data_IF_998027591111
#
_entry.id   IF_998027591111
#
_cell.length_a   1.000
_cell.length_b   1.000
_cell.length_c   1.000
_cell.angle_alpha   90.00
_cell.angle_beta   90.00
_cell.angle_gamma   90.00
#
_symmetry.space_group_name_H-M   'P 1'
#
loop_
_entity.id
_entity.type
_entity.pdbx_description
1 polymer ?
#
# COMPACT_ATOMS: atom_id res chain seq x y z
N UNK A 1 -2.56 -55.30 28.24
CA UNK A 1 -3.24 -54.59 29.25
C UNK A 1 -4.27 -53.95 28.00
N UNK A 2 -5.86 -54.77 28.05
CA UNK A 2 -6.24 -54.11 27.15
C UNK A 2 -7.27 -52.69 27.36
N UNK A 3 -7.78 -51.68 26.69
CA UNK A 3 -8.68 -50.55 27.50
C UNK A 3 -8.18 -49.57 28.05
N UNK A 4 -8.78 -48.24 27.77
CA UNK A 4 -9.99 -47.26 27.04
C UNK A 4 -9.63 -46.30 26.84
N UNK A 5 -10.01 -45.86 25.45
CA UNK A 5 -11.41 -44.61 25.16
C UNK A 5 -10.24 -43.16 25.76
N UNK A 6 -10.27 -42.53 24.75
CA UNK A 6 -10.52 -41.12 24.70
C UNK A 6 -10.56 -40.37 23.26
N UNK A 7 -12.26 -40.36 22.80
CA UNK A 7 -12.19 -39.60 21.13
C UNK A 7 -12.53 -38.20 21.92
N UNK A 8 -11.91 -37.58 21.91
CA UNK A 8 -11.81 -35.90 21.72
C UNK A 8 -11.86 -35.29 20.53
N UNK A 9 -12.87 -35.53 19.18
CA UNK A 9 -13.27 -34.59 18.51
C UNK A 9 -13.29 -33.43 18.68
N UNK A 10 -13.18 -32.75 17.46
CA UNK A 10 -13.47 -30.49 17.88
C UNK A 10 -12.20 -30.47 18.01
N UNK A 11 -11.68 -28.70 16.94
CA UNK A 11 -12.71 -27.78 16.35
C UNK A 11 -12.42 -27.70 15.36
N UNK A 12 -13.51 -27.07 14.33
CA UNK A 12 -13.61 -27.46 13.25
C UNK A 12 -13.05 -25.70 12.83
N UNK A 13 -12.64 -25.54 11.79
CA UNK A 13 -11.54 -24.12 11.36
C UNK A 13 -13.03 -23.50 10.37
N UNK A 14 -13.85 -22.41 11.22
CA UNK A 14 -14.33 -22.10 10.59
C UNK A 14 -13.93 -21.14 9.66
N UNK A 15 -13.95 -21.26 8.18
CA UNK A 15 -14.04 -20.31 6.76
C UNK A 15 -15.08 -19.08 6.79
N UNK A 16 -13.79 -18.12 7.65
CA UNK A 16 -14.31 -16.55 7.29
C UNK A 16 -14.31 -16.70 5.70
N UNK A 17 -15.25 -16.67 5.42
CA UNK A 17 -16.25 -15.87 3.67
C UNK A 17 -16.76 -14.69 4.41
N UNK A 18 -15.83 -14.11 4.66
CA UNK A 18 -16.01 -12.41 4.17
C UNK A 18 -16.27 -12.46 3.22
N UNK A 19 -18.10 -12.28 3.28
CA UNK A 19 -19.19 -11.61 1.63
C UNK A 19 -18.65 -10.21 1.94
N UNK A 20 -17.83 -9.70 1.39
CA UNK A 20 -17.29 -8.10 1.10
C UNK A 20 -18.34 -8.19 0.09
N UNK A 21 -19.43 -6.96 0.06
CA UNK A 21 -20.36 -6.56 -0.25
C UNK A 21 -19.85 -6.00 -2.19
N UNK A 22 -20.83 -6.38 -3.11
CA UNK A 22 -20.66 -6.87 -4.35
C UNK A 22 -19.93 -4.85 -4.99
N UNK A 23 -18.97 -5.43 -5.80
CA UNK A 23 -18.71 -4.31 -6.74
C UNK A 23 -18.33 -4.75 -8.16
N UNK A 24 -18.41 -5.73 -8.93
CA UNK A 24 -18.65 -6.65 -10.05
C UNK A 24 -17.95 -5.42 -11.02
N UNK A 25 -16.97 -4.60 -10.94
CA UNK A 25 -16.14 -4.00 -11.97
C UNK A 25 -14.91 -4.62 -12.22
N UNK A 26 -13.89 -5.00 -13.19
CA UNK A 26 -13.04 -5.53 -12.96
C UNK A 26 -11.59 -4.73 -12.26
N UNK A 27 -11.40 -5.18 -10.89
CA UNK A 27 -10.22 -4.56 -10.35
C UNK A 27 -8.93 -5.20 -10.96
N UNK A 28 -7.93 -4.48 -11.41
CA UNK A 28 -6.22 -4.46 -11.47
C UNK A 28 -5.74 -4.18 -9.90
N UNK A 29 -4.92 -5.04 -9.89
CA UNK A 29 -3.91 -5.16 -8.77
C UNK A 29 -2.41 -5.08 -9.48
N UNK A 30 -1.50 -3.44 -9.53
CA UNK A 30 -0.57 -3.16 -9.69
C UNK A 30 0.48 -3.50 -8.77
N UNK A 31 1.57 -3.82 -8.70
CA UNK A 31 2.49 -4.46 -7.60
C UNK A 31 4.10 -3.75 -8.36
N UNK A 32 4.45 -2.94 -7.28
CA UNK A 32 5.95 -2.49 -7.50
C UNK A 32 6.90 -3.50 -6.14
N UNK A 33 8.18 -4.03 -6.32
CA UNK A 33 8.76 -4.73 -5.47
C UNK A 33 10.38 -3.78 -5.01
N UNK A 34 10.56 -3.76 -3.78
CA UNK A 34 11.76 -2.91 -3.57
C UNK A 34 12.29 -3.31 -2.14
N UNK A 35 13.56 -3.97 -2.52
CA UNK A 35 14.26 -4.47 -1.02
C UNK A 35 13.12 -5.68 0.04
N UNK A 36 12.77 -6.46 -0.91
CA UNK A 36 12.06 -8.00 -0.79
C UNK A 36 10.88 -7.41 -0.12
N UNK A 37 10.07 -6.20 -0.43
CA UNK A 37 9.03 -5.57 -0.08
C UNK A 37 8.26 -5.66 -1.09
N UNK A 38 6.66 -5.99 -1.48
CA UNK A 38 5.73 -5.23 -2.00
C UNK A 38 4.76 -4.39 -1.93
N UNK A 39 4.92 -3.69 -2.56
CA UNK A 39 4.05 -2.48 -2.85
C UNK A 39 2.37 -2.49 -3.54
N UNK A 40 1.69 -2.66 -3.17
CA UNK A 40 -0.01 -3.16 -3.97
C UNK A 40 -0.52 -1.95 -4.23
N UNK A 41 -1.10 -1.30 -5.23
CA UNK A 41 -1.85 -0.44 -6.06
C UNK A 41 -2.86 -0.97 -6.98
N UNK A 42 -4.45 -0.30 -5.89
CA UNK A 42 -5.40 -1.29 -6.57
C UNK A 42 -6.27 0.05 -7.28
N UNK A 43 -6.58 -0.16 -9.13
CA UNK A 43 -7.69 0.58 -9.35
C UNK A 43 -8.77 -0.25 -10.56
N UNK A 44 -9.30 0.77 -11.52
CA UNK A 44 -10.22 -0.44 -12.51
C UNK A 44 -8.65 -0.13 -13.49
N UNK A 45 -7.74 0.37 -13.89
CA UNK A 45 -6.69 0.15 -15.04
C UNK A 45 -5.98 -0.30 -14.32
N UNK A 46 -5.22 -0.98 -15.08
CA UNK A 46 -3.85 -1.63 -15.64
C UNK A 46 -2.73 -0.42 -14.46
N UNK A 47 -2.97 0.64 -15.61
CA UNK A 47 -2.04 2.00 -15.92
C UNK A 47 -2.04 2.87 -14.23
N UNK A 48 -3.45 3.05 -13.95
CA UNK A 48 -3.25 3.67 -12.49
C UNK A 48 -3.12 2.67 -11.35
N UNK A 49 -3.90 1.61 -11.80
CA UNK A 49 -3.02 0.25 -10.38
C UNK A 49 -1.77 0.62 -10.08
N UNK A 50 -1.01 0.68 -11.49
CA UNK A 50 0.78 0.71 -11.17
C UNK A 50 1.04 1.79 -10.54
N UNK A 51 0.49 2.92 -10.85
CA UNK A 51 0.72 4.62 -10.25
C UNK A 51 0.10 4.46 -8.89
N UNK A 52 -0.75 3.63 -8.44
CA UNK A 52 -0.89 3.52 -7.15
C UNK A 52 0.15 2.57 -6.26
N UNK A 53 0.20 1.84 -6.99
CA UNK A 53 1.73 0.73 -6.32
C UNK A 53 2.64 1.95 -6.17
N UNK A 54 3.03 2.49 -7.19
CA UNK A 54 4.32 3.20 -7.01
C UNK A 54 3.70 4.17 -5.79
N UNK A 55 3.31 5.39 -5.80
CA UNK A 55 2.72 5.77 -4.96
C UNK A 55 2.89 5.43 -3.24
N UNK A 56 2.26 3.98 -3.60
CA UNK A 56 2.51 3.86 -2.13
C UNK A 56 4.26 3.69 -1.62
N UNK A 57 4.53 2.77 -2.51
CA UNK A 57 6.19 2.78 -2.61
C UNK A 57 6.73 4.26 -2.85
N UNK A 58 6.38 5.20 -2.93
CA UNK A 58 7.15 6.65 -2.70
C UNK A 58 6.89 6.73 -1.24
N UNK A 59 5.84 7.15 -1.07
CA UNK A 59 5.71 7.10 0.52
C UNK A 59 5.88 6.64 1.19
N UNK A 60 6.42 5.61 1.61
CA UNK A 60 6.88 4.20 2.55
C UNK A 60 8.40 4.44 2.54
N UNK A 61 9.00 3.94 1.33
CA UNK A 61 10.06 3.24 1.43
C UNK A 61 11.28 4.07 0.01
N UNK A 62 10.51 5.01 -0.31
CA UNK A 62 11.37 5.86 -1.09
C UNK A 62 12.36 7.13 -0.13
N UNK A 63 13.69 6.93 -0.30
CA UNK A 63 14.53 7.82 0.76
C UNK A 63 14.47 9.04 0.21
N UNK A 64 14.36 10.14 -0.25
CA UNK A 64 14.05 10.74 -0.69
C UNK A 64 12.86 12.08 -0.20
N UNK A 65 11.62 10.99 -0.49
CA UNK A 65 10.60 11.30 0.44
C UNK A 65 10.62 11.34 1.86
N UNK A 66 11.34 10.41 2.44
CA UNK A 66 11.56 10.17 3.73
C UNK A 66 12.35 11.47 4.40
N UNK A 67 13.60 12.03 3.51
CA UNK A 67 14.17 13.11 3.62
C UNK A 67 13.60 14.27 3.79
N UNK A 68 12.41 14.22 2.75
CA UNK A 68 11.76 15.80 2.27
C UNK A 68 10.41 16.01 3.34
N UNK A 69 9.83 14.40 3.83
CA UNK A 69 9.37 14.81 5.14
C UNK A 69 9.75 14.83 6.44
N UNK A 70 10.99 14.59 6.70
CA UNK A 70 11.95 14.77 7.90
C UNK A 70 12.28 16.49 8.28
N UNK A 71 12.88 16.80 7.14
CA UNK A 71 12.59 18.53 6.71
C UNK A 71 11.00 19.32 6.82
N UNK A 72 10.39 18.60 6.72
CA UNK A 72 8.67 19.24 6.34
C UNK A 72 8.41 19.20 7.96
N UNK A 73 8.66 18.01 8.66
CA UNK A 73 8.31 18.05 10.12
C UNK A 73 9.23 18.89 11.01
N UNK A 74 10.18 19.70 10.68
CA UNK A 74 11.30 20.64 10.78
C UNK A 74 11.07 21.95 10.65
N UNK A 75 9.66 22.33 9.94
CA UNK A 75 9.47 23.24 9.54
C UNK A 75 8.10 23.94 10.04
N UNK A 76 8.00 25.18 10.72
CA UNK A 76 6.55 26.02 11.24
C UNK A 76 5.23 25.12 10.33
N UNK A 77 5.39 25.00 9.43
CA UNK A 77 3.71 24.18 8.75
C UNK A 77 3.92 22.52 9.50
N UNK A 78 5.19 21.43 9.87
CA UNK A 78 4.96 19.98 10.26
C UNK A 78 5.07 20.54 11.75
N UNK A 79 5.80 21.89 12.35
CA UNK A 79 5.52 21.39 13.81
C UNK A 79 4.18 22.04 13.84
N UNK A 80 3.05 23.03 13.71
CA UNK A 80 2.28 23.19 13.43
C UNK A 80 1.30 21.95 13.57
N UNK A 81 1.24 20.83 12.20
CA UNK A 81 0.41 20.03 12.41
C UNK A 81 0.77 18.83 13.21
N UNK A 82 1.38 19.02 14.54
CA UNK A 82 1.69 17.72 15.41
C UNK A 82 2.29 16.33 14.86
N UNK A 83 3.35 16.48 14.37
CA UNK A 83 4.04 15.10 13.66
C UNK A 83 2.79 14.15 13.06
N UNK A 84 2.43 14.80 11.92
CA UNK A 84 1.59 13.03 11.27
C UNK A 84 2.19 12.46 10.73
N UNK A 85 1.56 11.35 10.57
CA UNK A 85 1.91 10.15 9.60
C UNK A 85 2.38 10.91 8.23
N UNK A 86 3.59 10.72 7.43
CA UNK A 86 3.59 10.17 5.68
C UNK A 86 2.44 10.25 4.58
N UNK A 87 1.30 9.62 5.65
CA UNK A 87 0.31 9.57 4.49
C UNK A 87 -0.81 10.68 5.23
N UNK A 88 -0.85 11.39 6.41
CA UNK A 88 -1.45 12.69 6.46
C UNK A 88 -0.78 13.89 6.16
N UNK A 89 0.87 13.47 5.85
CA UNK A 89 1.51 15.29 5.63
C UNK A 89 1.61 15.23 4.07
N UNK A 90 1.19 14.10 3.44
CA UNK A 90 0.91 14.46 1.64
C UNK A 90 0.03 15.12 1.49
N UNK A 91 -1.85 15.32 2.30
CA UNK A 91 -2.59 15.85 2.48
C UNK A 91 -2.60 17.12 3.11
N UNK A 92 -1.26 17.67 3.77
CA UNK A 92 -1.34 18.98 4.49
C UNK A 92 -0.23 19.63 3.90
N UNK A 93 0.29 19.31 2.88
CA UNK A 93 1.16 19.74 2.09
C UNK A 93 1.64 19.56 0.73
N UNK A 94 1.26 20.67 0.04
CA UNK A 94 1.33 20.35 -1.44
C UNK A 94 2.55 20.01 -2.11
N UNK A 95 3.63 20.18 -1.85
CA UNK A 95 5.04 19.28 -2.07
C UNK A 95 5.55 18.80 -2.08
N UNK A 96 4.83 18.09 -0.88
CA UNK A 96 4.75 16.47 -0.22
C UNK A 96 3.90 15.77 -1.02
N UNK A 97 3.16 15.96 -1.70
CA UNK A 97 1.76 15.51 -2.53
C UNK A 97 2.69 15.37 -3.87
N UNK A 98 2.68 16.54 -4.09
CA UNK A 98 3.68 16.24 -5.66
C UNK A 98 4.88 15.87 -5.91
N UNK A 99 5.26 15.77 -4.97
CA UNK A 99 6.69 15.14 -4.91
C UNK A 99 6.08 13.28 -5.18
N UNK A 100 5.53 13.27 -4.50
CA UNK A 100 4.82 11.48 -4.13
C UNK A 100 4.33 11.00 -6.01
N UNK A 101 3.19 11.71 -6.23
CA UNK A 101 2.12 11.84 -7.51
C UNK A 101 2.91 12.19 -8.78
N UNK A 102 3.62 13.09 -8.77
CA UNK A 102 3.94 13.39 -9.89
C UNK A 102 5.67 13.44 -10.00
N UNK A 103 6.45 13.37 -9.05
CA UNK A 103 8.03 12.89 -9.43
C UNK A 103 7.97 11.72 -8.87
N UNK A 104 8.39 11.25 -7.89
CA UNK A 104 8.84 9.73 -7.67
C UNK A 104 7.61 8.68 -8.34
N UNK A 105 6.51 9.01 -7.95
CA UNK A 105 5.66 7.88 -8.55
C UNK A 105 5.90 7.63 -10.24
N UNK A 106 6.18 8.77 -11.25
CA UNK A 106 6.99 8.60 -12.06
C UNK A 106 7.78 8.20 -12.46
N UNK A 107 8.72 7.96 -11.91
CA UNK A 107 10.11 8.02 -11.97
C UNK A 107 9.88 6.48 -11.43
N UNK A 108 9.59 5.81 -10.94
CA UNK A 108 8.96 4.24 -10.28
C UNK A 108 8.80 3.52 -11.71
N UNK A 109 7.15 4.41 -12.27
CA UNK A 109 7.11 3.59 -13.53
C UNK A 109 7.41 3.60 -14.62
N UNK A 110 8.66 4.44 -15.12
CA UNK A 110 9.40 4.40 -15.37
C UNK A 110 10.47 3.41 -15.58
N UNK A 111 11.38 2.82 -14.17
CA UNK A 111 12.37 3.09 -13.90
C UNK A 111 12.07 0.88 -13.11
N UNK A 112 11.07 0.85 -12.52
CA UNK A 112 11.08 -0.01 -11.61
C UNK A 112 9.54 -1.41 -12.03
N UNK A 113 9.41 -0.98 -13.23
CA UNK A 113 8.62 -1.58 -14.11
C UNK A 113 7.78 -2.06 -13.74
N UNK A 114 6.15 -2.04 -12.77
CA UNK A 114 5.44 -2.55 -12.17
C UNK A 114 4.51 -3.00 -12.75
N UNK A 115 4.42 -4.64 -12.58
CA UNK A 115 2.80 -5.21 -12.94
C UNK A 115 1.62 -4.92 -12.73
N UNK A 116 0.55 -5.54 -13.20
CA UNK A 116 -0.53 -5.41 -12.99
C UNK A 116 -1.39 -6.58 -13.24
N UNK A 117 -2.43 -6.98 -12.66
CA UNK A 117 -3.10 -8.09 -13.23
C UNK A 117 -4.37 -7.30 -12.61
N UNK A 118 -5.24 -7.82 -13.60
CA UNK A 118 -6.61 -7.53 -13.69
C UNK A 118 -7.51 -8.89 -13.85
N UNK A 119 -8.46 -8.62 -13.02
CA UNK A 119 -9.84 -9.53 -12.94
C UNK A 119 -11.14 -9.11 -14.22
N UNK A 120 -10.78 -10.39 -14.95
CA UNK A 120 -11.82 -10.19 -16.17
C UNK A 120 -13.33 -10.12 -15.61
#
# INVERSE_FOLDING_TARGET
>A
MRNRFSLVATTAFIVAIVLGCGGSGAECVGTVQYQGKTFEGKDKTAETAKLNACNKYCRDADPEFDARYRIWLDSPIGKAAGSPSKQESIFKDKDLLEYVTETCAKKCVATMNPEAKCDK
#
